data_IF_431368997409
#
_entry.id   IF_431368997409
#
_cell.length_a   1.000
_cell.length_b   1.000
_cell.length_c   1.000
_cell.angle_alpha   90.00
_cell.angle_beta   90.00
_cell.angle_gamma   90.00
#
_symmetry.space_group_name_H-M   'P 1'
#
loop_
_entity.id
_entity.type
_entity.pdbx_description
1 polymer ?
#
# COMPACT_ATOMS: atom_id res chain seq x y z
N UNK A 1 -18.78 -9.98 -20.62
CA UNK A 1 -18.15 -11.10 -20.02
C UNK A 1 -17.16 -12.22 -20.26
N UNK A 2 -16.75 -11.94 -21.54
CA UNK A 2 -15.54 -11.94 -22.36
C UNK A 2 -14.24 -11.88 -21.65
N UNK A 3 -14.32 -10.37 -20.96
CA UNK A 3 -13.31 -10.02 -20.14
C UNK A 3 -12.78 -10.61 -18.75
N UNK A 4 -13.75 -10.98 -18.24
CA UNK A 4 -13.77 -11.97 -16.53
C UNK A 4 -12.29 -12.42 -16.87
N UNK A 5 -12.02 -12.12 -15.82
CA UNK A 5 -10.23 -13.71 -15.92
C UNK A 5 -10.69 -14.09 -15.25
N UNK A 6 -11.18 -13.68 -13.91
CA UNK A 6 -11.58 -14.94 -12.56
C UNK A 6 -12.62 -13.83 -11.87
N UNK A 7 -13.29 -14.87 -10.44
CA UNK A 7 -13.76 -14.25 -9.75
C UNK A 7 -13.35 -13.03 -8.96
N UNK A 8 -12.54 -12.28 -9.12
CA UNK A 8 -12.25 -11.18 -8.80
C UNK A 8 -12.33 -10.46 -9.90
N UNK A 9 -12.27 -10.62 -10.71
CA UNK A 9 -12.15 -9.12 -11.84
C UNK A 9 -12.16 -9.72 -13.57
N UNK A 10 -11.72 -8.25 -13.99
CA UNK A 10 -11.57 -8.02 -15.20
C UNK A 10 -10.25 -8.06 -15.51
N UNK A 11 -9.36 -7.99 -16.73
CA UNK A 11 -8.22 -7.89 -17.13
C UNK A 11 -7.66 -6.04 -16.98
N UNK A 12 -6.49 -6.03 -16.73
CA UNK A 12 -6.28 -4.02 -15.87
C UNK A 12 -6.24 -3.89 -16.78
N UNK A 13 -5.65 -3.79 -18.52
CA UNK A 13 -6.03 -3.10 -19.39
C UNK A 13 -7.47 -2.69 -19.57
N UNK A 14 -8.32 -3.84 -19.91
CA UNK A 14 -9.73 -3.50 -19.97
C UNK A 14 -10.49 -2.81 -18.72
N UNK A 15 -9.96 -2.80 -17.40
CA UNK A 15 -10.33 -1.93 -16.78
C UNK A 15 -10.11 -0.44 -16.92
N UNK A 16 -8.60 -0.21 -17.06
CA UNK A 16 -8.39 1.24 -17.35
C UNK A 16 -8.83 1.66 -18.59
N UNK A 17 -9.14 1.39 -19.67
CA UNK A 17 -9.50 1.21 -20.98
C UNK A 17 -11.35 1.79 -20.68
N UNK A 18 -11.72 0.99 -19.87
CA UNK A 18 -13.11 1.61 -19.43
C UNK A 18 -13.25 2.70 -18.21
N UNK A 19 -12.28 2.72 -17.04
CA UNK A 19 -12.37 3.76 -16.67
C UNK A 19 -12.06 5.41 -17.00
N UNK A 20 -11.21 5.20 -17.88
CA UNK A 20 -11.13 6.25 -19.23
C UNK A 20 -12.08 7.59 -19.59
N UNK A 21 -13.17 7.22 -20.08
CA UNK A 21 -14.13 7.59 -20.35
C UNK A 21 -14.94 8.11 -19.39
N UNK A 22 -15.18 7.35 -18.35
CA UNK A 22 -15.89 8.02 -16.83
C UNK A 22 -14.99 8.91 -16.52
N UNK A 23 -13.78 9.27 -16.27
CA UNK A 23 -12.86 10.06 -16.07
C UNK A 23 -12.94 11.58 -16.39
N UNK A 24 -12.91 11.05 -17.71
CA UNK A 24 -13.20 12.28 -18.84
C UNK A 24 -14.58 12.78 -18.56
N UNK A 25 -15.71 11.86 -18.42
CA UNK A 25 -17.41 12.59 -18.25
C UNK A 25 -17.25 13.42 -16.79
N UNK A 26 -16.48 12.87 -15.17
CA UNK A 26 -15.90 13.63 -14.12
C UNK A 26 -15.45 14.98 -14.38
N UNK A 27 -14.30 14.74 -15.42
CA UNK A 27 -13.96 16.12 -15.44
C UNK A 27 -14.56 17.04 -15.88
N UNK A 28 -15.54 17.08 -16.83
CA UNK A 28 -16.64 17.65 -17.84
C UNK A 28 -17.08 18.88 -16.36
N UNK A 29 -17.51 17.83 -15.02
CA UNK A 29 -18.54 18.24 -14.80
C UNK A 29 -17.97 19.31 -13.34
N UNK A 30 -16.47 20.05 -13.64
CA UNK A 30 -15.62 20.78 -12.66
C UNK A 30 -15.57 20.90 -11.56
N UNK A 31 -16.24 19.84 -10.99
CA UNK A 31 -15.93 19.17 -9.51
C UNK A 31 -14.81 18.27 -9.54
N UNK A 32 -14.18 18.89 -7.76
CA UNK A 32 -12.66 17.65 -7.90
C UNK A 32 -13.56 16.19 -7.88
N UNK A 33 -12.93 15.50 -8.24
CA UNK A 33 -13.05 13.68 -7.69
C UNK A 33 -12.17 12.84 -7.43
N UNK A 34 -12.79 12.00 -6.56
CA UNK A 34 -11.42 10.71 -6.02
C UNK A 34 -11.52 10.08 -6.73
N UNK A 35 -11.01 8.58 -7.47
CA UNK A 35 -10.95 7.11 -7.98
C UNK A 35 -10.67 6.28 -7.51
N UNK A 36 -10.84 5.19 -7.66
CA UNK A 36 -9.88 4.12 -7.26
C UNK A 36 -10.07 2.85 -7.82
N UNK A 37 -9.33 2.58 -8.94
CA UNK A 37 -8.94 1.68 -9.78
C UNK A 37 -8.20 0.12 -8.80
N UNK A 38 -8.67 -0.87 -8.76
CA UNK A 38 -8.40 -2.02 -7.97
C UNK A 38 -7.85 -2.97 -9.16
N UNK A 39 -6.70 -3.30 -9.59
CA UNK A 39 -6.42 -4.09 -10.29
C UNK A 39 -5.79 -5.01 -9.77
N UNK A 40 -6.31 -6.65 -10.79
CA UNK A 40 -6.36 -7.69 -10.20
C UNK A 40 -5.65 -8.95 -10.90
N UNK A 41 -5.13 -8.00 -12.42
CA UNK A 41 -4.47 -9.34 -12.45
C UNK A 41 -2.96 -10.19 -12.46
N UNK A 42 -2.67 -9.45 -11.18
CA UNK A 42 -1.50 -10.00 -10.56
C UNK A 42 -1.31 -10.92 -9.55
N UNK A 43 -2.81 -11.17 -9.22
CA UNK A 43 -3.56 -11.96 -8.55
C UNK A 43 -3.88 -14.11 -9.26
N UNK A 44 -3.28 -14.72 -8.20
CA UNK A 44 -3.32 -16.03 -8.83
C UNK A 44 -4.79 -16.28 -9.28
N UNK A 45 -5.74 -16.79 -10.26
CA UNK A 45 -4.56 -17.83 -11.60
C UNK A 45 -4.59 -16.62 -12.39
N UNK A 46 -3.05 -16.54 -12.95
CA UNK A 46 -2.62 -15.68 -14.12
C UNK A 46 -3.02 -16.46 -14.88
N UNK A 47 -3.71 -14.82 -15.68
CA UNK A 47 -4.11 -14.77 -17.37
C UNK A 47 -3.38 -14.07 -18.11
N UNK A 48 -2.00 -14.16 -18.96
CA UNK A 48 -1.92 -13.37 -20.01
C UNK A 48 -2.90 -13.28 -21.17
N UNK A 49 -3.27 -11.95 -21.41
CA UNK A 49 -3.95 -12.25 -22.79
C UNK A 49 -3.13 -12.41 -24.22
N UNK A 50 -3.49 -13.01 -25.19
CA UNK A 50 -2.97 -13.58 -26.55
C UNK A 50 -2.42 -12.30 -27.01
N UNK A 51 -2.81 -10.84 -26.84
CA UNK A 51 -2.22 -10.10 -27.59
C UNK A 51 -1.19 -9.69 -26.94
N UNK A 52 -0.63 -9.68 -25.46
CA UNK A 52 0.21 -9.18 -24.76
C UNK A 52 1.27 -10.18 -25.11
N UNK A 53 2.97 -10.11 -25.95
CA UNK A 53 3.49 -10.55 -25.96
C UNK A 53 5.15 -10.29 -24.90
N UNK A 54 4.94 -10.96 -23.88
CA UNK A 54 6.09 -10.98 -22.42
C UNK A 54 7.32 -11.31 -23.19
N UNK A 55 7.92 -10.36 -22.57
CA UNK A 55 10.01 -10.85 -22.38
C UNK A 55 9.95 -12.39 -21.82
N UNK A 56 9.79 -11.92 -20.29
CA UNK A 56 9.89 -13.46 -19.54
C UNK A 56 9.20 -14.92 -19.98
N UNK A 57 10.12 -15.81 -19.70
CA UNK A 57 9.80 -17.13 -19.50
C UNK A 57 8.49 -17.75 -18.44
N UNK A 58 8.87 -17.16 -17.47
CA UNK A 58 7.99 -17.20 -15.95
C UNK A 58 6.96 -16.61 -15.98
N UNK A 59 5.71 -17.80 -15.71
CA UNK A 59 4.54 -16.73 -15.86
C UNK A 59 3.91 -15.91 -15.03
N UNK A 60 5.08 -15.77 -13.51
CA UNK A 60 4.90 -15.02 -12.37
C UNK A 60 5.46 -13.36 -12.74
N UNK A 61 6.60 -13.94 -14.04
CA UNK A 61 7.08 -12.65 -14.26
C UNK A 61 6.44 -11.98 -15.44
N UNK A 62 5.87 -12.61 -16.30
CA UNK A 62 5.11 -12.20 -17.53
C UNK A 62 4.03 -11.22 -16.75
N UNK A 63 3.00 -11.89 -15.61
CA UNK A 63 2.38 -11.40 -15.14
C UNK A 63 2.45 -9.98 -14.88
N UNK A 64 3.82 -9.69 -14.49
CA UNK A 64 3.82 -8.08 -13.92
C UNK A 64 4.59 -7.32 -15.57
N UNK A 65 5.11 -7.74 -15.97
CA UNK A 65 5.16 -7.36 -17.33
C UNK A 65 3.89 -6.68 -17.85
N UNK A 66 2.59 -7.57 -17.74
CA UNK A 66 1.56 -6.91 -18.72
C UNK A 66 1.09 -6.58 -17.42
N UNK A 67 1.25 -6.31 -16.27
CA UNK A 67 0.18 -5.31 -15.22
C UNK A 67 1.06 -3.81 -15.41
N UNK A 68 2.24 -3.66 -15.60
CA UNK A 68 3.13 -2.60 -15.94
C UNK A 68 2.79 -2.21 -17.21
N UNK A 69 2.75 -2.71 -18.60
CA UNK A 69 2.26 -2.25 -20.17
C UNK A 69 1.15 -1.49 -19.74
N UNK A 70 0.16 -2.58 -18.63
CA UNK A 70 -1.44 -1.80 -18.62
C UNK A 70 -1.36 -0.43 -17.79
N UNK A 71 -0.52 -0.40 -17.05
CA UNK A 71 -0.47 1.03 -16.44
C UNK A 71 -0.01 2.03 -17.19
N UNK A 72 0.66 1.45 -17.94
CA UNK A 72 1.87 2.15 -19.06
C UNK A 72 0.84 2.98 -20.09
N UNK A 73 -0.20 1.64 -20.39
CA UNK A 73 -1.05 2.00 -21.70
C UNK A 73 -2.17 3.11 -21.04
N UNK A 74 -2.62 3.33 -19.97
CA UNK A 74 -3.52 3.61 -19.35
C UNK A 74 -2.70 5.49 -19.00
N UNK A 75 -1.94 5.40 -18.28
CA UNK A 75 -1.07 6.30 -18.44
C UNK A 75 -0.53 7.40 -19.58
N UNK A 76 -0.11 7.14 -20.23
CA UNK A 76 -0.12 7.47 -21.94
C UNK A 76 -1.46 7.88 -22.88
N UNK A 77 -2.66 7.04 -22.17
CA UNK A 77 -3.71 7.92 -22.75
C UNK A 77 -4.34 9.17 -21.72
N UNK A 78 -4.13 8.72 -20.30
CA UNK A 78 -3.97 9.94 -19.45
C UNK A 78 -3.57 11.31 -19.95
N UNK A 79 -2.17 11.35 -20.57
CA UNK A 79 -1.34 12.41 -20.07
C UNK A 79 -2.11 13.44 -21.71
N UNK A 80 -3.42 12.95 -22.50
CA UNK A 80 -3.94 13.61 -23.78
C UNK A 80 -5.15 14.14 -23.22
N UNK A 81 -5.28 13.93 -21.67
CA UNK A 81 -6.63 14.85 -21.33
C UNK A 81 -6.20 15.27 -20.76
N UNK A 82 -7.70 16.73 -20.50
CA UNK A 82 -7.30 18.29 -19.97
C UNK A 82 -7.12 18.22 -18.95
N UNK A 83 -7.28 16.95 -17.66
CA UNK A 83 -7.67 16.71 -16.39
C UNK A 83 -6.29 16.27 -15.88
N UNK A 84 -5.26 15.72 -17.12
CA UNK A 84 -3.89 15.09 -16.57
C UNK A 84 -3.39 15.94 -15.72
N UNK A 85 -3.17 17.15 -15.89
CA UNK A 85 -2.02 18.22 -15.30
C UNK A 85 -2.70 18.89 -13.94
N UNK A 86 -4.19 18.54 -13.73
CA UNK A 86 -4.29 18.64 -12.21
C UNK A 86 -4.69 17.41 -11.47
N UNK A 87 -3.97 16.28 -11.86
CA UNK A 87 -4.72 15.40 -11.16
C UNK A 87 -3.05 14.24 -10.41
N UNK A 88 -3.12 14.21 -9.00
CA UNK A 88 -2.26 13.42 -8.55
C UNK A 88 -2.87 11.75 -8.66
N UNK A 89 -1.77 11.12 -9.20
CA UNK A 89 -1.95 9.43 -9.22
C UNK A 89 -0.88 8.53 -8.45
N UNK A 90 -1.85 7.98 -7.28
CA UNK A 90 -1.08 7.22 -6.34
C UNK A 90 -1.12 5.49 -7.14
N UNK A 91 -0.22 5.02 -6.86
CA UNK A 91 0.56 3.83 -7.31
C UNK A 91 0.51 3.03 -5.86
N UNK A 92 -0.26 1.85 -5.68
CA UNK A 92 0.19 1.46 -4.12
C UNK A 92 -0.46 -0.28 -4.55
N UNK A 93 0.63 -0.95 -3.60
CA UNK A 93 0.42 -2.51 -3.58
C UNK A 93 -0.89 -2.57 -2.18
N UNK A 94 -1.47 -3.52 -2.42
CA UNK A 94 -2.67 -3.65 -1.20
C UNK A 94 -2.07 -4.83 -0.36
N UNK A 95 -1.30 -5.88 -1.31
CA UNK A 95 -0.13 -6.34 -0.45
C UNK A 95 0.92 -6.47 -1.19
N UNK A 96 2.07 -7.37 -0.68
CA UNK A 96 2.96 -8.57 -1.78
C UNK A 96 2.92 -9.74 -1.67
N UNK A 97 3.83 -10.39 -2.60
CA UNK A 97 3.45 -12.22 -2.49
C UNK A 97 5.03 -12.54 -1.69
N UNK A 98 4.83 -13.72 -1.35
CA UNK A 98 6.35 -14.72 -1.17
C UNK A 98 6.73 -14.55 -2.18
N UNK A 99 8.28 -13.93 -2.14
CA UNK A 99 9.11 -14.30 -3.45
C UNK A 99 10.62 -15.27 -2.43
N UNK A 100 10.27 -16.72 -2.97
CA UNK A 100 11.60 -17.75 -2.55
C UNK A 100 11.40 -17.91 -1.34
N UNK A 101 12.37 -17.79 -0.37
CA UNK A 101 11.87 -18.57 1.28
C UNK A 101 11.45 -17.68 1.75
N UNK A 102 10.56 -17.74 2.96
CA UNK A 102 10.53 -16.71 3.85
C UNK A 102 11.71 -16.57 4.47
N UNK A 103 11.74 -15.24 4.78
CA UNK A 103 12.83 -14.69 5.48
C UNK A 103 12.53 -14.15 6.61
N UNK A 104 11.37 -14.55 7.59
CA UNK A 104 10.70 -14.32 8.78
C UNK A 104 9.41 -14.90 9.07
N UNK A 105 8.58 -14.22 10.01
CA UNK A 105 7.34 -15.17 10.46
C UNK A 105 6.49 -14.03 9.65
N UNK A 106 6.82 -13.03 9.33
CA UNK A 106 5.83 -12.66 8.50
C UNK A 106 7.15 -11.82 7.49
N UNK A 107 6.85 -12.71 5.93
CA UNK A 107 7.86 -12.60 4.96
C UNK A 107 8.14 -10.78 4.71
N UNK A 108 9.07 -10.16 4.45
CA UNK A 108 8.90 -9.18 3.94
C UNK A 108 8.11 -9.09 2.52
N UNK A 109 8.63 -9.96 1.48
CA UNK A 109 8.20 -9.60 0.37
C UNK A 109 6.37 -9.75 0.49
N UNK A 110 6.07 -10.34 1.66
CA UNK A 110 4.27 -10.17 1.48
C UNK A 110 4.12 -8.96 1.99
N UNK A 111 4.66 -7.95 2.63
CA UNK A 111 4.26 -7.01 3.64
C UNK A 111 4.85 -5.76 2.89
N UNK A 112 6.33 -5.67 2.54
CA UNK A 112 6.90 -4.26 1.95
C UNK A 112 6.36 -3.93 0.71
N UNK A 113 5.70 -3.03 0.10
CA UNK A 113 5.01 -2.75 -0.54
C UNK A 113 5.29 -1.25 -1.33
N UNK A 114 5.39 -0.96 -2.93
CA UNK A 114 5.65 0.57 -3.36
C UNK A 114 4.19 1.30 -3.14
N UNK A 115 4.65 2.29 -2.57
CA UNK A 115 4.07 3.61 -2.58
C UNK A 115 4.83 4.80 -3.79
N UNK A 116 4.04 5.15 -4.81
CA UNK A 116 4.51 5.85 -5.82
C UNK A 116 3.59 7.12 -5.59
N UNK A 117 4.21 8.28 -6.06
CA UNK A 117 3.00 9.74 -6.04
C UNK A 117 3.21 10.71 -7.27
N UNK A 118 2.47 10.01 -8.42
CA UNK A 118 3.43 11.42 -9.31
C UNK A 118 2.00 12.39 -9.62
N UNK A 119 2.57 13.63 -10.06
CA UNK A 119 1.48 14.50 -10.22
C UNK A 119 2.48 15.90 -10.80
N UNK A 120 1.66 16.85 -11.27
CA UNK A 120 2.70 18.10 -11.64
C UNK A 120 2.90 19.26 -10.17
N UNK A 121 4.06 19.72 -10.09
CA UNK A 121 4.80 19.96 -9.07
C UNK A 121 5.00 19.20 -8.03
N UNK A 122 4.81 17.49 -8.20
CA UNK A 122 5.81 16.62 -7.36
C UNK A 122 7.46 16.79 -7.99
N UNK A 123 8.11 16.98 -6.74
CA UNK A 123 9.51 16.99 -7.13
C UNK A 123 9.98 15.06 -6.73
N UNK A 124 10.43 14.76 -8.28
CA UNK A 124 11.69 13.52 -7.94
C UNK A 124 11.93 13.14 -6.79
N UNK A 125 11.88 12.21 -5.70
CA UNK A 125 12.35 11.37 -5.05
C UNK A 125 12.42 10.27 -4.35
N UNK A 126 13.20 9.93 -3.82
CA UNK A 126 13.03 8.38 -3.20
C UNK A 126 13.54 8.55 -1.92
N UNK A 127 12.47 8.25 -0.97
CA UNK A 127 12.01 7.91 0.32
C UNK A 127 12.59 6.78 1.14
N UNK A 128 13.78 6.41 2.04
CA UNK A 128 14.08 5.29 2.79
C UNK A 128 13.31 5.07 3.93
N UNK A 129 12.56 6.17 4.68
CA UNK A 129 11.62 5.72 6.06
C UNK A 129 10.38 5.22 5.63
N UNK A 130 10.31 3.89 6.47
CA UNK A 130 9.57 3.17 6.38
C UNK A 130 7.59 4.01 6.42
N UNK A 131 6.97 3.86 5.91
CA UNK A 131 5.16 4.26 5.98
C UNK A 131 4.95 2.98 5.72
N UNK A 132 3.53 3.46 6.76
CA UNK A 132 2.25 2.42 6.79
C UNK A 132 1.32 2.51 5.42
N UNK A 133 0.56 1.64 5.02
CA UNK A 133 -0.90 2.12 4.51
C UNK A 133 -1.75 2.58 5.24
N UNK A 134 -1.60 2.97 6.24
CA UNK A 134 -2.55 4.18 7.53
C UNK A 134 -1.97 5.19 6.86
N UNK A 135 -0.77 6.00 6.34
CA UNK A 135 -0.63 6.85 6.18
C UNK A 135 -0.48 7.58 4.89
N UNK A 136 -1.01 6.79 4.23
CA UNK A 136 -1.45 6.91 2.50
C UNK A 136 -2.52 8.43 2.18
N UNK A 137 -3.93 8.14 3.43
CA UNK A 137 -4.79 9.19 3.06
C UNK A 137 -4.27 10.48 3.87
N UNK A 138 -3.51 10.61 4.80
CA UNK A 138 -3.10 11.95 5.64
C UNK A 138 -2.12 12.23 4.24
N UNK A 139 -1.20 11.49 4.02
CA UNK A 139 -0.20 12.27 3.05
C UNK A 139 -0.92 12.95 2.23
N UNK A 140 -1.99 12.07 1.06
CA UNK A 140 -2.37 12.48 -0.06
C UNK A 140 -3.24 14.41 0.56
N UNK A 141 -4.04 13.94 1.73
CA UNK A 141 -4.60 15.27 2.30
C UNK A 141 -3.96 16.59 2.51
N UNK A 142 -2.92 15.93 3.07
CA UNK A 142 -1.71 17.20 3.33
C UNK A 142 -1.06 18.22 1.83
N UNK A 143 -0.86 16.85 0.84
CA UNK A 143 -0.73 17.12 -0.80
C UNK A 143 -1.26 18.03 -0.79
N UNK A 144 -2.87 17.79 -0.56
CA UNK A 144 -3.92 18.73 -1.20
C UNK A 144 -4.22 19.91 -0.51
N UNK A 145 -3.39 20.00 0.55
CA UNK A 145 -3.69 21.26 1.66
C UNK A 145 -5.08 21.26 2.00
N UNK A 146 -5.61 19.84 2.45
CA UNK A 146 -6.96 20.02 2.55
C UNK A 146 -6.94 19.70 4.77
N UNK A 147 -7.60 20.61 5.18
CA UNK A 147 -7.72 20.14 6.63
C UNK A 147 -8.93 19.26 6.82
N UNK A 148 -8.32 18.11 7.90
CA UNK A 148 -9.36 16.89 8.24
C UNK A 148 -9.46 16.46 9.64
N UNK A 149 -10.34 16.20 10.37
CA UNK A 149 -10.03 15.05 11.11
C UNK A 149 -9.68 13.77 11.26
N UNK A 150 -8.49 13.40 12.27
CA UNK A 150 -7.89 12.52 11.98
C UNK A 150 -8.77 11.20 13.02
N UNK A 151 -8.70 10.13 12.96
CA UNK A 151 -9.47 9.52 13.89
C UNK A 151 -8.56 8.07 13.68
N UNK A 152 -7.83 7.70 13.53
CA UNK A 152 -7.13 6.91 12.50
C UNK A 152 -5.14 6.74 12.94
N UNK A 153 -4.11 6.11 12.72
CA UNK A 153 -2.79 6.22 13.58
C UNK A 153 -1.87 7.05 12.19
N UNK A 154 -2.50 6.92 11.04
CA UNK A 154 -1.62 7.72 9.80
C UNK A 154 -0.96 9.08 10.23
N UNK A 155 0.11 9.05 9.43
CA UNK A 155 0.84 10.61 9.67
C UNK A 155 0.90 10.88 7.93
N UNK A 156 1.08 12.11 7.94
CA UNK A 156 1.70 12.85 6.79
C UNK A 156 3.36 12.53 6.27
N UNK A 157 3.48 11.29 6.07
CA UNK A 157 4.87 10.81 5.58
C UNK A 157 5.96 12.40 4.77
N UNK A 158 5.11 13.29 4.27
CA UNK A 158 5.96 14.52 3.71
C UNK A 158 6.66 15.40 5.08
N UNK A 159 5.65 15.12 5.61
CA UNK A 159 5.80 16.28 6.80
C UNK A 159 6.04 15.85 8.39
N UNK A 160 5.82 14.80 8.58
CA UNK A 160 6.21 13.83 9.77
C UNK A 160 6.93 12.72 9.87
N UNK A 161 7.41 12.12 10.77
CA UNK A 161 7.99 11.07 10.98
C UNK A 161 7.19 10.00 12.20
N UNK A 162 7.65 8.49 12.07
CA UNK A 162 7.03 7.57 13.19
C UNK A 162 8.05 7.11 13.81
N UNK A 163 8.49 6.51 14.77
CA UNK A 163 9.61 5.73 15.32
C UNK A 163 9.55 4.34 14.97
N UNK A 164 8.46 3.86 14.74
CA UNK A 164 8.00 2.66 14.22
C UNK A 164 6.86 2.61 13.23
N UNK A 165 6.83 1.92 12.07
CA UNK A 165 5.11 1.26 11.87
C UNK A 165 4.63 0.15 12.61
N UNK A 166 3.38 0.27 12.58
CA UNK A 166 2.72 -1.16 12.35
C UNK A 166 2.27 -1.96 11.36
N UNK A 167 2.23 -3.20 11.71
CA UNK A 167 1.42 -4.20 11.17
C UNK A 167 1.27 -5.68 11.41
N UNK A 168 0.68 -6.05 11.10
CA UNK A 168 0.13 -7.13 11.51
C UNK A 168 -0.21 -8.48 9.93
N UNK A 169 -0.20 -9.93 10.60
CA UNK A 169 -0.59 -10.79 9.59
C UNK A 169 -0.54 -12.31 10.10
N UNK A 170 -1.53 -13.33 9.68
CA UNK A 170 -1.26 -14.20 10.02
C UNK A 170 -1.50 -14.24 11.95
N UNK A 171 -2.35 -13.48 12.56
CA UNK A 171 -2.32 -13.39 13.67
C UNK A 171 -0.74 -13.16 14.42
N UNK A 172 -0.20 -12.75 13.57
CA UNK A 172 1.39 -11.97 14.48
C UNK A 172 0.90 -10.56 14.22
N UNK A 173 1.47 -9.97 15.51
CA UNK A 173 1.86 -8.49 15.45
C UNK A 173 3.56 -7.82 15.21
N UNK A 174 3.31 -6.66 14.67
CA UNK A 174 4.97 -6.85 14.25
C UNK A 174 4.80 -5.48 14.36
N UNK A 175 6.43 -4.75 14.37
CA UNK A 175 6.90 -3.25 14.46
C UNK A 175 7.93 -3.10 13.45
N UNK A 176 8.38 -2.03 12.77
CA UNK A 176 9.45 -2.09 12.29
C UNK A 176 10.26 -1.07 12.27
N UNK A 177 11.39 -0.67 11.87
CA UNK A 177 11.94 0.78 11.28
C UNK A 177 12.80 0.34 10.37
N UNK A 178 13.75 1.44 10.07
CA UNK A 178 14.81 0.64 8.80
C UNK A 178 16.05 0.18 9.43
N UNK A 179 16.33 -0.21 10.73
CA UNK A 179 17.25 -1.23 10.79
C UNK A 179 16.69 -2.36 12.27
N UNK A 180 15.37 -2.29 12.70
CA UNK A 180 14.84 -3.25 12.89
C UNK A 180 13.89 -3.86 12.43
N UNK A 181 13.51 -4.95 13.23
CA UNK A 181 12.19 -5.57 13.24
C UNK A 181 11.59 -6.47 14.13
N UNK A 182 10.42 -6.43 14.63
CA UNK A 182 10.02 -7.08 15.82
C UNK A 182 8.96 -7.83 15.59
N UNK A 183 8.63 -9.33 16.06
CA UNK A 183 7.45 -9.95 15.52
C UNK A 183 6.96 -10.17 16.76
N UNK A 184 5.74 -10.45 16.85
CA UNK A 184 5.16 -11.39 18.46
C UNK A 184 4.03 -12.13 17.83
N UNK A 185 4.08 -13.30 18.57
CA UNK A 185 3.19 -14.51 18.50
C UNK A 185 1.88 -14.39 19.42
N UNK A 186 1.19 -13.93 19.73
CA UNK A 186 0.19 -13.73 20.94
C UNK A 186 -0.18 -15.13 20.85
N UNK A 187 -0.14 -15.99 20.18
CA UNK A 187 -0.92 -17.36 20.30
C UNK A 187 0.27 -18.00 21.29
N UNK A 188 1.53 -18.12 20.85
CA UNK A 188 2.32 -18.81 21.13
C UNK A 188 3.55 -18.09 22.08
N UNK A 189 3.12 -16.53 22.71
CA UNK A 189 3.88 -15.64 23.39
C UNK A 189 5.63 -15.83 23.16
N UNK A 190 5.29 -15.92 21.70
CA UNK A 190 7.08 -16.18 20.97
C UNK A 190 7.23 -14.53 20.46
N UNK A 191 8.38 -14.25 20.79
CA UNK A 191 9.34 -12.90 20.35
C UNK A 191 10.18 -13.57 19.37
N UNK A 192 10.30 -12.40 18.21
CA UNK A 192 11.61 -12.61 17.04
C UNK A 192 11.85 -11.63 17.12
N UNK A 193 13.08 -11.47 16.80
CA UNK A 193 13.91 -10.07 16.91
C UNK A 193 14.75 -10.04 15.92
N UNK A 194 14.85 -9.01 14.68
CA UNK A 194 15.70 -8.86 13.29
C UNK A 194 16.19 -7.52 13.81
N UNK A 195 17.93 -7.60 13.29
CA UNK A 195 18.35 -6.42 13.00
C UNK A 195 18.46 -6.51 11.33
N UNK A 196 17.95 -5.45 10.95
CA UNK A 196 18.13 -5.43 9.51
C UNK A 196 19.99 -5.25 8.65
N UNK A 197 20.04 -5.21 7.45
CA UNK A 197 21.44 -5.25 7.00
C UNK A 197 21.02 -5.06 5.74
N UNK A 198 20.86 -4.11 5.07
CA UNK A 198 19.94 -3.59 3.63
C UNK A 198 18.52 -4.69 3.47
N UNK A 199 18.55 -5.46 2.49
CA UNK A 199 17.36 -5.83 2.52
C UNK A 199 17.73 -7.57 3.34
N UNK A 200 18.55 -7.95 3.75
CA UNK A 200 18.56 -9.19 4.42
C UNK A 200 18.00 -8.68 6.33
N UNK A 201 17.68 -9.73 6.72
CA UNK A 201 17.65 -9.80 8.09
C UNK A 201 17.91 -10.49 9.02
N UNK A 202 18.78 -10.38 10.14
CA UNK A 202 19.62 -10.89 10.91
C UNK A 202 19.05 -11.75 12.10
N UNK A 203 18.79 -12.28 12.21
CA UNK A 203 17.58 -13.05 13.93
C UNK A 203 18.60 -12.72 15.21
N UNK A 204 18.15 -12.40 16.33
CA UNK A 204 18.88 -11.68 17.59
C UNK A 204 18.46 -12.24 18.76
N UNK A 205 19.07 -12.97 19.31
CA UNK A 205 18.91 -13.21 20.62
C UNK A 205 19.15 -12.30 22.25
N UNK A 206 19.66 -11.74 21.72
CA UNK A 206 20.25 -10.55 22.80
C UNK A 206 19.33 -9.70 23.27
N UNK A 207 19.25 -9.39 24.68
CA UNK A 207 18.90 -7.79 25.20
C UNK A 207 18.99 -6.53 24.36
N UNK A 208 18.31 -5.97 23.59
CA UNK A 208 18.43 -4.73 23.32
C UNK A 208 17.02 -4.08 23.81
N UNK A 209 17.50 -2.75 24.21
CA UNK A 209 16.08 -2.14 24.59
C UNK A 209 15.24 -1.18 23.46
N UNK A 210 15.63 -1.73 22.47
CA UNK A 210 14.97 -0.51 20.69
C UNK A 210 14.09 -1.98 20.98
N UNK A 211 14.29 -3.42 21.03
CA UNK A 211 13.09 -4.37 20.47
C UNK A 211 12.15 -4.33 21.76
N UNK A 212 12.87 -3.84 22.88
CA UNK A 212 11.74 -3.37 24.12
C UNK A 212 10.58 -2.60 23.83
N UNK A 213 10.76 -1.22 23.30
CA UNK A 213 10.42 0.00 22.86
C UNK A 213 9.39 -0.82 21.98
N UNK A 214 9.87 -1.11 20.75
CA UNK A 214 9.42 -2.01 19.60
C UNK A 214 7.62 -2.74 20.45
N UNK A 215 7.91 -3.31 21.22
CA UNK A 215 7.11 -4.32 21.72
C UNK A 215 5.99 -3.36 22.29
N UNK A 216 6.00 -2.89 23.27
CA UNK A 216 5.39 -1.92 23.75
C UNK A 216 4.61 -0.74 22.62
N UNK A 217 5.35 -0.50 21.47
CA UNK A 217 4.54 -0.05 20.95
C UNK A 217 3.77 -0.54 20.12
N UNK A 218 4.16 -1.89 19.61
CA UNK A 218 3.06 -3.15 19.11
C UNK A 218 2.01 -3.55 19.30
N UNK A 219 2.00 -3.35 21.59
CA UNK A 219 0.80 -3.33 22.13
C UNK A 219 -0.20 -2.33 22.60
N UNK A 220 0.90 -0.78 21.95
CA UNK A 220 -0.20 -0.27 22.65
C UNK A 220 -0.79 0.61 21.40
N UNK A 221 -0.54 0.15 19.91
CA UNK A 221 -1.02 0.26 18.83
C UNK A 221 -2.17 -0.53 19.05
N UNK A 222 -2.13 -1.91 19.28
CA UNK A 222 -3.04 -2.73 19.12
C UNK A 222 -3.82 -2.30 19.79
N UNK A 223 -3.83 -2.11 21.84
CA UNK A 223 -5.18 -1.77 22.44
C UNK A 223 -5.82 -0.30 22.05
N UNK A 224 -4.99 0.61 21.60
CA UNK A 224 -5.12 1.62 20.99
C UNK A 224 -6.56 1.34 19.63
N UNK A 225 -5.89 0.65 19.09
CA UNK A 225 -7.09 0.55 17.60
C UNK A 225 -8.25 -0.11 18.76
N UNK A 226 -8.16 -1.06 19.15
CA UNK A 226 -9.24 -2.20 19.86
C UNK A 226 -10.25 -0.80 20.40
N UNK A 227 -9.79 -0.67 21.49
CA UNK A 227 -10.41 0.78 22.33
C UNK A 227 -11.18 1.80 21.37
N UNK A 228 -10.60 2.25 20.00
CA UNK A 228 -11.46 2.84 19.31
C UNK A 228 -12.43 2.25 18.78
N UNK A 229 -11.94 0.65 18.42
CA UNK A 229 -13.50 0.13 17.50
C UNK A 229 -14.59 0.02 18.71
N UNK A 230 -14.24 -0.91 19.50
CA UNK A 230 -15.50 -0.92 21.16
C UNK A 230 -15.61 0.60 21.30
N UNK A 231 -15.40 1.51 21.22
CA UNK A 231 -15.74 2.63 21.54
C UNK A 231 -16.75 3.54 21.01
N UNK A 232 -16.70 3.25 19.52
CA UNK A 232 -16.86 3.89 18.20
C UNK A 232 -16.71 4.94 17.84
N UNK A 233 -15.06 5.45 18.23
CA UNK A 233 -14.31 6.03 18.09
C UNK A 233 -13.57 6.65 17.00
N UNK A 234 -13.72 5.60 15.94
CA UNK A 234 -13.32 5.95 14.78
C UNK A 234 -14.14 6.21 13.57
N UNK A 235 -15.16 6.86 13.79
CA UNK A 235 -15.60 8.04 12.97
C UNK A 235 -16.16 9.16 13.98
N UNK A 236 -16.10 10.24 13.05
CA UNK A 236 -16.94 11.47 13.62
C UNK A 236 -17.86 11.31 13.43
N UNK A 237 -18.73 11.26 14.82
CA UNK A 237 -20.37 11.57 15.04
C UNK A 237 -20.56 12.89 14.07
N UNK A 238 -21.24 12.61 13.17
CA UNK A 238 -21.50 14.34 12.20
C UNK A 238 -22.43 14.52 13.51
N UNK A 239 -21.95 16.10 13.86
CA UNK A 239 -22.84 16.70 14.44
C UNK A 239 -23.71 17.36 13.66
N UNK A 240 -24.81 17.01 13.82
CA UNK A 240 -25.90 16.95 12.99
C UNK A 240 -26.23 18.35 13.07
N UNK A 241 -26.27 18.96 11.66
CA UNK A 241 -26.37 20.57 11.72
C UNK A 241 -27.61 20.40 10.17
#
# INVERSE_FOLDING_TARGET
KDKVVNSFGVQDDFLYQYALPILNKRAEERQPFFTVLLSISNHPSYVIPDYFKPHSTKLEDQIVEYADWAIRQFMQEARKQPWFENTIFVLLGDHGKLVGSPDCEIPQSCNHVPLMIYGKGIKPEIRQEPGGQTDVAPTLLGLLNMSYTQNDFGINLLTEQRPYVYFSADNLIAATNTTHLYIYSPHDRQEFKYKKQGNALQLVTGEDSTFYVMKKYCFSTLQSAEYLVKEHKTVNKATGQ
#
